data_IF_038285642777
#
_entry.id   IF_038285642777
#
_cell.length_a   1.000
_cell.length_b   1.000
_cell.length_c   1.000
_cell.angle_alpha   90.00
_cell.angle_beta   90.00
_cell.angle_gamma   90.00
#
_symmetry.space_group_name_H-M   'P 1'
#
loop_
_entity.id
_entity.type
_entity.pdbx_description
1 polymer ?
#
# COMPACT_ATOMS: atom_id res chain seq x y z
N UNK A 1 2.27 28.15 3.51
CA UNK A 1 2.32 29.81 3.10
C UNK A 1 3.28 29.35 2.10
N UNK A 2 3.32 29.37 0.93
CA UNK A 2 4.45 29.29 0.01
C UNK A 2 4.33 29.98 -1.33
N UNK A 3 5.32 30.90 -1.60
CA UNK A 3 5.46 31.98 -2.45
C UNK A 3 5.74 31.37 -3.95
N UNK A 4 4.68 31.39 -4.67
CA UNK A 4 5.77 31.85 -6.56
C UNK A 4 5.57 33.06 -6.97
N UNK A 5 6.87 33.11 -6.99
CA UNK A 5 6.81 33.87 -8.27
C UNK A 5 6.75 34.02 -9.81
N UNK A 6 5.91 34.79 -10.53
CA UNK A 6 5.52 34.52 -12.03
C UNK A 6 6.89 35.35 -12.49
N UNK A 7 7.78 34.57 -13.76
CA UNK A 7 7.74 35.40 -15.01
C UNK A 7 8.05 34.22 -15.72
N UNK A 8 7.73 34.84 -17.10
CA UNK A 8 8.18 34.39 -18.45
C UNK A 8 7.92 33.38 -19.08
N UNK A 9 6.86 33.15 -20.27
CA UNK A 9 7.34 32.88 -21.45
C UNK A 9 7.25 31.23 -21.83
N UNK A 10 5.85 31.09 -22.70
CA UNK A 10 5.73 30.40 -23.75
C UNK A 10 6.18 29.16 -23.77
N UNK A 11 5.13 28.04 -23.11
CA UNK A 11 5.33 26.64 -23.59
C UNK A 11 3.90 26.27 -23.30
N UNK A 12 2.97 25.48 -24.39
CA UNK A 12 2.00 25.11 -24.62
C UNK A 12 1.28 24.53 -23.22
N UNK A 13 0.58 25.14 -22.25
CA UNK A 13 -0.49 24.66 -21.33
C UNK A 13 -1.82 23.96 -21.54
N UNK A 14 -1.45 22.48 -22.43
CA UNK A 14 -2.70 22.19 -22.55
C UNK A 14 -2.93 20.67 -22.06
N UNK A 15 -2.20 20.46 -20.91
CA UNK A 15 -2.12 18.93 -20.32
C UNK A 15 -2.12 19.17 -18.71
N UNK A 16 -2.49 19.75 -18.34
CA UNK A 16 -2.80 20.45 -17.25
C UNK A 16 -4.26 19.91 -16.01
N UNK A 17 -4.87 19.09 -16.28
CA UNK A 17 -6.34 19.23 -16.14
C UNK A 17 -7.13 17.94 -16.12
N UNK A 18 -6.48 16.74 -15.87
CA UNK A 18 -7.42 15.82 -15.22
C UNK A 18 -6.42 14.92 -14.56
N UNK A 19 -5.55 15.17 -13.25
CA UNK A 19 -5.30 13.99 -12.13
C UNK A 19 -6.25 14.88 -11.76
N UNK A 20 -7.41 14.04 -11.44
CA UNK A 20 -8.57 14.37 -10.49
C UNK A 20 -8.72 14.80 -8.83
N UNK A 21 -9.10 14.78 -8.33
CA UNK A 21 -9.11 14.20 -6.85
C UNK A 21 -10.08 13.39 -6.29
N UNK A 22 -9.88 12.20 -7.00
CA UNK A 22 -9.95 10.33 -6.96
C UNK A 22 -8.76 9.41 -6.78
N UNK A 23 -8.97 8.99 -5.37
CA UNK A 23 -7.53 8.60 -5.06
C UNK A 23 -7.08 7.47 -5.86
N UNK A 24 -7.64 7.10 -6.88
CA UNK A 24 -6.87 6.32 -8.46
C UNK A 24 -6.52 7.42 -9.79
N UNK A 25 -5.11 6.84 -9.64
CA UNK A 25 -3.95 7.02 -11.12
C UNK A 25 -5.05 6.46 -12.17
N UNK A 26 -5.82 7.66 -13.27
CA UNK A 26 -6.53 7.13 -14.48
C UNK A 26 -7.97 6.77 -14.03
N UNK A 27 -7.98 6.30 -12.75
CA UNK A 27 -9.47 6.06 -12.10
C UNK A 27 -9.21 4.11 -12.18
N UNK A 28 -8.08 3.91 -12.26
CA UNK A 28 -7.75 2.65 -12.29
C UNK A 28 -6.91 1.47 -10.85
N UNK A 29 -5.58 2.35 -10.84
CA UNK A 29 -4.74 2.27 -9.59
C UNK A 29 -5.10 3.31 -8.45
N UNK A 30 -5.20 2.71 -7.03
CA UNK A 30 -3.97 3.62 -6.48
C UNK A 30 -2.52 3.58 -6.08
N UNK A 31 -1.83 2.91 -6.25
CA UNK A 31 -0.72 2.82 -6.64
C UNK A 31 0.02 3.74 -7.77
N UNK A 32 0.88 4.70 -7.49
CA UNK A 32 1.26 5.13 -8.48
C UNK A 32 2.60 4.51 -8.75
N UNK A 33 3.16 3.64 -7.96
CA UNK A 33 4.26 2.69 -7.99
C UNK A 33 3.94 1.26 -8.10
N UNK A 34 4.21 0.22 -8.90
CA UNK A 34 3.78 -1.12 -8.98
C UNK A 34 4.95 -1.91 -10.19
N UNK A 35 5.35 -3.19 -9.48
CA UNK A 35 5.82 -4.20 -10.36
C UNK A 35 4.35 -4.82 -11.02
N UNK A 36 4.75 -5.10 -12.32
CA UNK A 36 3.57 -5.65 -13.03
C UNK A 36 2.61 -4.35 -14.16
N UNK A 37 1.87 -4.22 -13.70
CA UNK A 37 0.68 -3.32 -14.68
C UNK A 37 1.14 -2.94 -15.75
N UNK A 38 1.31 -3.96 -16.66
CA UNK A 38 2.52 -3.38 -17.78
C UNK A 38 1.40 -2.89 -19.01
N UNK A 39 0.40 -3.09 -18.72
CA UNK A 39 -0.72 -2.44 -19.84
C UNK A 39 -0.85 -0.63 -19.37
N UNK A 40 -0.19 -0.52 -18.16
CA UNK A 40 0.04 1.45 -17.82
C UNK A 40 1.07 1.54 -18.57
N UNK A 41 2.29 0.89 -19.08
CA UNK A 41 4.08 1.20 -19.01
C UNK A 41 4.42 1.13 -20.13
N UNK A 42 3.46 0.62 -21.15
CA UNK A 42 3.48 0.48 -22.71
C UNK A 42 2.43 1.58 -23.49
N UNK A 43 2.95 1.72 -24.68
CA UNK A 43 1.96 2.29 -25.51
C UNK A 43 0.32 1.25 -26.06
N UNK A 44 -0.64 2.51 -25.60
CA UNK A 44 -2.07 1.95 -25.85
C UNK A 44 -2.35 0.95 -27.00
N UNK A 45 -1.50 1.00 -27.93
CA UNK A 45 -1.54 -0.23 -29.13
C UNK A 45 -1.37 -1.32 -28.52
N UNK A 46 -1.02 -1.65 -27.53
CA UNK A 46 -0.62 -3.42 -26.70
C UNK A 46 -1.76 -3.56 -26.62
N UNK A 47 -2.05 -2.38 -25.79
CA UNK A 47 -3.45 -3.18 -24.63
C UNK A 47 -4.96 -3.28 -25.60
N UNK A 48 -4.70 -2.54 -26.81
CA UNK A 48 -5.97 -2.80 -27.44
C UNK A 48 -5.88 -4.04 -28.61
N UNK A 49 -4.26 -4.15 -28.84
CA UNK A 49 -4.27 -5.53 -30.01
C UNK A 49 -3.80 -7.11 -29.23
N UNK A 50 -3.29 -6.81 -28.13
CA UNK A 50 -2.76 -8.21 -27.42
C UNK A 50 -3.70 -8.06 -26.40
N UNK A 51 -3.67 -7.21 -24.96
CA UNK A 51 -4.54 -7.42 -24.24
C UNK A 51 -5.70 -7.81 -24.12
N UNK A 52 -6.81 -6.95 -25.33
CA UNK A 52 -8.25 -7.15 -25.32
C UNK A 52 -8.45 -8.93 -25.98
N UNK A 53 -7.34 -9.24 -26.24
CA UNK A 53 -7.37 -10.66 -26.88
C UNK A 53 -7.12 -11.86 -26.19
N UNK A 54 -6.53 -11.53 -24.73
CA UNK A 54 -6.00 -12.15 -23.75
C UNK A 54 -7.46 -12.45 -22.94
N UNK A 55 -7.96 -13.55 -21.94
CA UNK A 55 -8.92 -14.06 -21.34
C UNK A 55 -8.44 -13.50 -20.17
N UNK A 56 -9.11 -12.65 -19.68
CA UNK A 56 -8.93 -12.08 -18.40
C UNK A 56 -10.12 -11.73 -17.32
N UNK A 57 -10.04 -12.54 -16.26
CA UNK A 57 -10.96 -12.55 -15.69
C UNK A 57 -11.48 -11.84 -15.13
N UNK A 58 -10.78 -11.09 -14.57
CA UNK A 58 -10.55 -9.20 -13.55
C UNK A 58 -11.01 -8.63 -14.60
N UNK A 59 -10.87 -8.34 -16.13
CA UNK A 59 -11.44 -6.95 -16.16
C UNK A 59 -12.15 -7.56 -17.75
N UNK A 60 -13.07 -7.24 -18.23
CA UNK A 60 -13.53 -7.49 -19.64
C UNK A 60 -12.78 -6.78 -20.29
N UNK A 61 -13.04 -7.23 -21.73
CA UNK A 61 -12.74 -6.59 -22.89
C UNK A 61 -12.89 -5.58 -23.46
N UNK A 62 -13.69 -4.63 -23.14
CA UNK A 62 -14.83 -3.72 -23.56
C UNK A 62 -13.92 -2.78 -22.22
N UNK A 63 -14.46 -2.84 -21.18
CA UNK A 63 -13.52 -1.77 -19.90
C UNK A 63 -12.14 -1.65 -20.66
N UNK A 64 -11.02 -2.80 -20.55
CA UNK A 64 -9.78 -2.34 -21.28
C UNK A 64 -9.81 -2.11 -22.18
N UNK A 65 -10.83 -1.79 -23.30
CA UNK A 65 -10.54 -0.69 -24.14
C UNK A 65 -11.07 0.06 -24.01
N UNK A 66 -11.94 1.12 -23.00
CA UNK A 66 -12.21 1.98 -22.64
C UNK A 66 -11.12 2.46 -21.58
N UNK A 67 -10.32 1.88 -21.25
CA UNK A 67 -8.93 2.19 -20.65
C UNK A 67 -8.18 2.81 -21.50
N UNK A 68 -7.37 1.72 -22.57
CA UNK A 68 -6.59 2.03 -23.57
C UNK A 68 -6.59 3.40 -24.26
N UNK A 69 -7.79 3.77 -24.61
CA UNK A 69 -8.37 5.23 -24.56
C UNK A 69 -7.73 6.17 -23.77
N UNK A 70 -7.61 5.85 -22.83
CA UNK A 70 -7.27 7.04 -21.94
C UNK A 70 -5.61 7.41 -21.95
N UNK A 71 -5.00 6.06 -22.49
CA UNK A 71 -3.07 5.76 -22.36
C UNK A 71 -2.90 6.39 -23.18
N UNK A 72 -2.03 7.61 -23.14
CA UNK A 72 -1.78 8.70 -23.88
C UNK A 72 -0.93 9.09 -23.89
N UNK A 73 0.10 9.46 -23.01
CA UNK A 73 1.73 9.18 -22.53
C UNK A 73 2.06 8.54 -22.13
N UNK A 74 2.28 6.86 -21.93
CA UNK A 74 3.00 5.49 -20.96
C UNK A 74 4.49 6.38 -21.08
N UNK A 75 4.91 5.89 -19.63
CA UNK A 75 4.71 5.20 -18.63
C UNK A 75 4.19 5.85 -17.36
N UNK A 76 2.79 5.26 -17.25
CA UNK A 76 1.99 5.90 -15.95
C UNK A 76 2.80 5.41 -14.69
N UNK A 77 3.14 4.40 -14.67
CA UNK A 77 2.93 3.05 -13.26
C UNK A 77 4.54 3.20 -12.85
N UNK A 78 5.59 3.98 -12.27
CA UNK A 78 6.50 3.49 -11.86
C UNK A 78 7.31 2.18 -11.29
N UNK A 79 8.54 1.12 -11.80
CA UNK A 79 8.83 0.29 -11.08
C UNK A 79 9.89 0.66 -10.31
N UNK A 80 10.58 1.79 -10.18
CA UNK A 80 11.52 2.21 -9.65
C UNK A 80 11.09 3.02 -7.92
N UNK A 81 11.98 1.77 -7.12
CA UNK A 81 11.35 2.56 -6.09
C UNK A 81 12.04 3.19 -5.04
N UNK A 82 11.49 3.80 -4.01
CA UNK A 82 12.13 4.78 -3.02
C UNK A 82 13.00 3.92 -2.18
N UNK A 83 14.23 4.36 -2.26
CA UNK A 83 14.97 4.16 -1.13
C UNK A 83 15.94 4.51 -0.20
N UNK A 84 15.53 4.40 1.13
CA UNK A 84 16.57 4.62 2.85
C UNK A 84 17.36 3.78 3.25
N UNK A 85 18.17 4.71 3.82
CA UNK A 85 19.36 4.00 4.34
C UNK A 85 18.76 4.97 5.77
N UNK A 86 19.23 3.50 6.89
CA UNK A 86 18.75 4.21 8.35
C UNK A 86 19.82 3.54 9.49
N UNK A 87 20.70 4.15 9.98
CA UNK A 87 21.82 3.19 10.52
C UNK A 87 21.18 2.63 11.71
N UNK A 88 21.49 1.34 12.45
CA UNK A 88 21.60 0.77 13.15
C UNK A 88 21.91 0.67 14.35
N UNK A 89 22.66 1.51 14.87
CA UNK A 89 23.57 1.22 15.68
C UNK A 89 23.03 1.11 17.25
N UNK A 90 21.63 1.15 17.43
CA UNK A 90 20.81 1.16 18.58
C UNK A 90 19.59 -0.27 18.30
N UNK A 91 19.21 -0.65 19.40
CA UNK A 91 17.94 -1.52 19.18
C UNK A 91 16.86 -1.19 18.48
N UNK A 92 16.32 -1.76 17.15
CA UNK A 92 15.71 -1.07 16.33
C UNK A 92 14.57 -2.46 16.37
N UNK A 93 13.05 -1.80 16.01
CA UNK A 93 12.52 -3.18 15.14
C UNK A 93 11.59 -2.64 14.36
N UNK A 94 11.36 -3.78 12.94
CA UNK A 94 10.95 -3.09 11.76
C UNK A 94 9.57 -3.84 12.03
N UNK A 95 8.59 -2.97 11.64
CA UNK A 95 7.14 -3.41 11.17
C UNK A 95 6.85 -3.40 9.88
N UNK A 96 6.80 -4.36 8.68
CA UNK A 96 6.75 -4.28 7.47
C UNK A 96 5.33 -4.63 7.29
N UNK A 97 4.25 -4.38 6.69
CA UNK A 97 2.76 -4.96 6.12
C UNK A 97 2.35 -4.50 4.88
N UNK A 98 1.17 -5.47 4.49
CA UNK A 98 0.89 -4.46 3.39
C UNK A 98 -0.65 -3.35 3.50
N UNK A 99 -1.43 -3.12 3.09
CA UNK A 99 -2.03 -1.80 3.34
C UNK A 99 -3.53 -2.25 3.52
N UNK A 100 -3.74 -3.65 3.51
CA UNK A 100 -4.64 -4.33 4.31
C UNK A 100 -4.87 -3.95 5.72
N UNK A 101 -3.49 -4.06 6.33
CA UNK A 101 -3.55 -3.56 7.90
C UNK A 101 -4.17 -1.98 8.15
N UNK A 102 -3.39 -1.31 7.87
CA UNK A 102 -4.03 0.11 8.06
C UNK A 102 -5.87 -0.20 7.44
N UNK A 103 -5.54 -0.74 6.43
CA UNK A 103 -7.59 -1.03 6.08
C UNK A 103 -8.50 -1.49 7.34
N UNK A 104 -7.91 -2.30 7.72
CA UNK A 104 -8.83 -3.22 9.00
C UNK A 104 -9.36 -2.45 9.96
N UNK A 105 -10.79 -2.84 10.32
CA UNK A 105 -11.81 -2.42 11.19
C UNK A 105 -11.05 -1.73 12.62
N UNK A 106 -10.56 -1.90 13.00
CA UNK A 106 -9.73 -1.06 13.59
C UNK A 106 -9.20 0.14 13.42
N UNK A 107 -8.61 0.00 12.04
CA UNK A 107 -7.77 1.47 11.92
C UNK A 107 -8.52 2.35 10.59
N UNK A 108 -9.56 1.76 10.21
CA UNK A 108 -10.32 2.34 8.78
C UNK A 108 -10.59 3.70 9.29
N UNK A 109 -10.24 4.31 8.57
CA UNK A 109 -10.67 5.74 8.76
C UNK A 109 -9.67 6.30 9.73
N UNK A 110 -8.47 6.34 10.40
CA UNK A 110 -7.90 6.62 11.45
C UNK A 110 -6.97 7.41 11.16
N UNK A 111 -5.83 8.41 11.28
CA UNK A 111 -4.86 8.85 10.92
C UNK A 111 -3.68 7.88 10.67
N UNK A 112 -2.98 8.42 9.93
CA UNK A 112 -1.70 7.45 9.97
C UNK A 112 -0.52 7.72 11.12
N UNK A 113 -0.31 8.50 11.79
CA UNK A 113 0.29 9.17 12.55
C UNK A 113 -0.59 8.02 14.33
N UNK A 114 -1.35 8.34 14.00
CA UNK A 114 -2.35 7.26 15.25
C UNK A 114 -2.13 5.96 15.24
N UNK A 115 -2.38 5.44 14.27
CA UNK A 115 -2.22 3.94 14.01
C UNK A 115 -0.79 3.67 14.07
N UNK A 116 -0.07 4.32 13.41
CA UNK A 116 1.78 4.05 13.45
C UNK A 116 1.96 3.58 15.20
N UNK A 117 1.53 4.75 15.58
CA UNK A 117 1.81 4.90 17.35
C UNK A 117 0.89 3.55 17.93
N UNK A 118 0.07 3.45 17.91
CA UNK A 118 -0.51 2.32 18.55
C UNK A 118 -0.05 0.60 18.23
N UNK A 119 0.41 0.51 17.01
CA UNK A 119 1.15 -0.31 16.16
C UNK A 119 2.91 -0.38 17.21
N UNK A 120 3.99 0.30 17.16
CA UNK A 120 4.03 0.61 18.03
C UNK A 120 4.22 0.63 19.54
N UNK A 121 3.70 0.88 20.04
CA UNK A 121 2.94 0.90 21.60
C UNK A 121 2.73 -0.60 21.81
N UNK A 122 1.97 -1.29 20.76
CA UNK A 122 1.78 -2.73 21.08
C UNK A 122 3.25 -3.61 21.14
N UNK A 123 3.39 -3.27 19.74
CA UNK A 123 4.90 -4.16 19.45
C UNK A 123 6.25 -4.01 20.58
N UNK A 124 6.17 -2.68 21.45
CA UNK A 124 7.23 -2.37 22.49
C UNK A 124 6.96 -2.76 23.76
N UNK A 125 5.24 -3.03 24.06
CA UNK A 125 5.12 -3.80 24.97
C UNK A 125 5.39 -5.13 25.33
N UNK A 126 5.47 -5.60 24.47
CA UNK A 126 5.28 -7.27 23.92
C UNK A 126 6.99 -7.66 23.89
N UNK A 127 7.59 -6.81 23.41
CA UNK A 127 9.29 -7.00 23.10
C UNK A 127 9.66 -6.99 24.88
N UNK A 128 9.13 -5.87 25.72
CA UNK A 128 9.58 -5.64 26.85
C UNK A 128 8.98 -6.86 27.78
N UNK A 129 7.91 -7.41 27.29
CA UNK A 129 7.41 -8.29 28.47
C UNK A 129 8.31 -9.91 28.14
N UNK A 130 9.01 -9.97 27.37
CA UNK A 130 9.78 -11.14 27.41
C UNK A 130 9.63 -12.05 26.72
N UNK A 131 8.15 -12.27 26.38
CA UNK A 131 7.66 -13.47 25.98
C UNK A 131 8.39 -14.55 24.85
N UNK A 132 9.02 -15.35 25.48
CA UNK A 132 9.30 -16.51 23.91
C UNK A 132 8.93 -16.74 23.07
N UNK A 133 7.53 -17.38 23.37
CA UNK A 133 6.32 -17.54 22.84
C UNK A 133 4.99 -16.87 22.11
N UNK A 134 5.54 -15.77 21.67
CA UNK A 134 4.29 -14.78 21.36
C UNK A 134 5.03 -14.21 19.93
N UNK A 135 3.84 -14.63 19.27
CA UNK A 135 3.59 -14.39 17.24
C UNK A 135 3.28 -12.50 17.61
N UNK A 136 4.46 -12.04 17.40
CA UNK A 136 3.78 -10.27 17.69
C UNK A 136 2.97 -10.01 16.46
N UNK A 137 3.44 -10.49 15.45
CA UNK A 137 2.82 -10.31 14.00
C UNK A 137 1.48 -10.55 14.31
N UNK A 138 1.03 -11.86 14.99
CA UNK A 138 0.05 -12.67 15.07
C UNK A 138 -1.12 -11.70 16.21
N UNK A 139 -0.57 -11.02 17.14
CA UNK A 139 -0.67 -10.05 17.94
C UNK A 139 -1.40 -8.62 17.53
N UNK A 140 -0.66 -8.62 16.39
CA UNK A 140 -0.90 -7.03 15.63
C UNK A 140 -1.97 -7.45 14.99
N UNK A 141 -2.12 -8.15 14.36
CA UNK A 141 -2.89 -8.86 13.32
C UNK A 141 -4.53 -9.05 14.55
N UNK A 142 -4.24 -9.15 15.23
CA UNK A 142 -5.86 -9.24 16.52
C UNK A 142 -5.58 -8.10 17.01
N UNK A 143 -4.77 -7.20 17.22
CA UNK A 143 -5.19 -5.62 17.21
C UNK A 143 -6.21 -5.32 16.61
N UNK A 144 -5.74 -5.61 15.10
CA UNK A 144 -6.35 -4.95 13.55
C UNK A 144 -7.84 -5.24 13.84
N UNK A 145 -7.99 -6.72 13.85
CA UNK A 145 -10.05 -7.36 13.79
C UNK A 145 -10.50 -7.06 15.01
N UNK A 146 -10.24 -6.51 15.50
CA UNK A 146 -11.15 -6.52 17.26
C UNK A 146 -10.56 -6.35 18.74
N UNK A 147 -9.11 -7.14 18.96
CA UNK A 147 -8.41 -6.81 19.90
C UNK A 147 -8.63 -8.23 20.75
N UNK A 148 -9.23 -7.38 22.08
CA UNK A 148 -9.68 -8.20 23.04
C UNK A 148 -11.43 -8.71 22.86
N UNK A 149 -12.08 -7.73 21.83
CA UNK A 149 -13.72 -8.42 21.60
C UNK A 149 -13.57 -9.74 20.61
N UNK A 150 -14.08 -10.82 21.36
CA UNK A 150 -13.46 -12.14 20.77
C UNK A 150 -15.04 -12.32 19.84
N UNK A 151 -16.08 -11.31 19.95
CA UNK A 151 -17.05 -11.46 19.03
C UNK A 151 -16.59 -10.65 17.89
N UNK A 152 -15.67 -9.35 17.59
CA UNK A 152 -15.41 -8.90 16.56
C UNK A 152 -14.32 -9.68 15.80
N UNK A 153 -13.52 -10.28 16.50
CA UNK A 153 -12.25 -11.42 16.23
C UNK A 153 -12.72 -11.89 15.74
N UNK A 154 -14.23 -13.04 15.85
CA UNK A 154 -15.02 -13.98 15.73
C UNK A 154 -15.60 -13.66 14.30
N UNK A 155 -16.05 -12.51 14.09
CA UNK A 155 -17.26 -12.19 12.98
C UNK A 155 -15.47 -11.95 12.05
N UNK A 156 -14.74 -11.13 11.82
CA UNK A 156 -13.97 -10.94 11.03
C UNK A 156 -13.17 -12.38 10.39
N UNK A 157 -13.42 -13.58 11.13
CA UNK A 157 -12.24 -14.67 10.99
C UNK A 157 -13.89 -15.33 9.66
N UNK A 158 -15.29 -15.36 10.57
CA UNK A 158 -16.02 -15.88 9.83
C UNK A 158 -16.32 -14.93 8.88
N UNK A 159 -16.19 -14.44 8.28
CA UNK A 159 -16.81 -13.35 6.92
C UNK A 159 -18.25 -13.29 7.54
N UNK A 160 -18.68 -13.08 8.71
CA UNK A 160 -19.84 -12.90 8.64
C UNK A 160 -20.22 -11.10 9.25
N UNK A 161 -19.65 -10.11 8.22
CA UNK A 161 -19.64 -8.96 8.24
C UNK A 161 -20.64 -8.17 7.56
N UNK A 162 -21.55 -7.54 7.44
CA UNK A 162 -22.80 -6.95 6.84
C UNK A 162 -22.30 -5.69 5.94
N UNK A 163 -20.80 -5.38 6.03
CA UNK A 163 -20.20 -4.50 5.16
C UNK A 163 -18.88 -4.36 5.17
N UNK A 164 -18.11 -4.31 3.84
CA UNK A 164 -16.78 -4.87 3.70
C UNK A 164 -15.53 -5.68 3.71
N UNK A 165 -15.52 -6.06 2.63
CA UNK A 165 -13.99 -7.31 3.00
C UNK A 165 -13.20 -6.75 3.52
N UNK A 166 -12.48 -7.12 4.54
CA UNK A 166 -10.94 -7.17 4.96
C UNK A 166 -10.12 -7.04 3.58
N UNK A 167 -9.48 -6.79 2.89
CA UNK A 167 -8.04 -6.66 2.31
C UNK A 167 -7.03 -7.61 2.84
N UNK A 168 -6.29 -8.61 1.92
CA UNK A 168 -5.28 -9.31 2.26
C UNK A 168 -3.85 -8.75 3.10
N UNK A 169 -4.02 -9.43 4.22
CA UNK A 169 -3.03 -8.57 5.21
C UNK A 169 -1.68 -9.72 5.57
N UNK A 170 -0.61 -9.09 5.62
CA UNK A 170 0.73 -9.44 5.54
C UNK A 170 1.13 -8.67 6.52
N UNK A 171 2.15 -9.20 7.46
CA UNK A 171 3.17 -8.85 8.54
C UNK A 171 4.30 -9.14 8.95
N UNK A 172 5.37 -8.12 8.83
CA UNK A 172 6.31 -9.00 8.99
C UNK A 172 7.29 -7.76 10.10
N UNK A 173 7.52 -8.79 10.88
CA UNK A 173 8.09 -7.93 12.57
C UNK A 173 9.67 -8.46 12.29
N UNK A 174 10.58 -7.58 12.25
CA UNK A 174 12.14 -7.65 12.49
C UNK A 174 12.99 -7.30 13.39
N UNK A 175 13.31 -7.69 14.43
CA UNK A 175 14.39 -7.15 15.63
C UNK A 175 15.57 -7.10 15.21
N UNK A 176 16.29 -5.87 16.11
CA UNK A 176 17.84 -5.78 15.45
C UNK A 176 18.08 -5.32 16.77
N UNK A 177 18.90 -6.43 17.29
CA UNK A 177 19.69 -6.08 18.03
C UNK A 177 21.42 -5.64 18.71
N UNK A 178 21.58 -4.22 19.19
CA UNK A 178 22.90 -4.19 19.00
C UNK A 178 24.15 -4.69 18.81
N UNK A 179 24.78 -4.71 17.89
CA UNK A 179 26.06 -5.75 17.40
C UNK A 179 25.58 -6.69 16.73
N UNK A 180 24.31 -7.29 15.98
CA UNK A 180 24.09 -7.82 14.77
C UNK A 180 24.38 -7.01 13.46
N UNK A 181 25.86 -7.70 13.31
CA UNK A 181 26.70 -7.23 12.09
C UNK A 181 25.67 -8.00 11.06
N UNK A 182 25.05 -7.68 10.01
CA UNK A 182 24.23 -8.43 8.74
C UNK A 182 25.55 -9.17 8.06
N UNK A 183 25.89 -10.22 7.77
CA UNK A 183 26.87 -11.14 7.36
C UNK A 183 27.30 -10.40 5.29
N UNK A 184 28.07 -9.23 5.15
CA UNK A 184 27.66 -9.69 3.77
C UNK A 184 27.86 -10.96 3.02
N UNK A 185 27.29 -10.96 2.37
CA UNK A 185 27.00 -12.54 1.29
C UNK A 185 27.61 -11.81 -0.29
#
# INVERSE_FOLDING_TARGET
MFNVKHSGSGMNILESRTVSKTVEFLGFLEPTRAIGDIWLKIPSLYTSRVFSNLDQDWISSGTLKQCASRISTPPYVSNVPDVYHRDLSRPWFLILCSDGLPSAETYNGMDPSTTTRMWTELVGRILDSQSPAVNIALSLLRAAIGGQDEHKVSRSLTVEMEERWMDDVSISIQRFTAGHRIPVR
#
